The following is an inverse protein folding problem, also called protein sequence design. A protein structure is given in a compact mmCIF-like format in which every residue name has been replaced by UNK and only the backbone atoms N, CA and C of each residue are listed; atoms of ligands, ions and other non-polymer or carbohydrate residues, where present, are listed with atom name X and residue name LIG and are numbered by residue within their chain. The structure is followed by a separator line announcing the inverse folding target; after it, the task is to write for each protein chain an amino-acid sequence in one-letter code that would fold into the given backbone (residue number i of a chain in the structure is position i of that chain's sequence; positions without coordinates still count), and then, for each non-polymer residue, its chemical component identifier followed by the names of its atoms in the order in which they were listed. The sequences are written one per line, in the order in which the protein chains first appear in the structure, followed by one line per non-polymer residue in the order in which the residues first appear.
data_IF_799459617315
#
_entry.id   IF_799459617315
#
_cell.length_a   1.000
_cell.length_b   1.000
_cell.length_c   1.000
_cell.angle_alpha   90.00
_cell.angle_beta   90.00
_cell.angle_gamma   90.00
#
_symmetry.space_group_name_H-M   'P 1'
#
loop_
_entity.id
_entity.type
_entity.pdbx_description
1 polymer ?
#
# COMPACT_ATOMS: atom_id res chain seq x y z
N UNK A 1 -10.38 -2.85 -4.11
CA UNK A 1 -10.24 -1.99 -4.25
C UNK A 1 -10.33 -0.52 -3.42
N UNK A 2 -11.73 -0.58 -3.20
CA UNK A 2 -12.60 0.26 -1.86
C UNK A 2 -11.42 -0.15 -0.75
N UNK A 3 -12.02 -1.55 -0.63
CA UNK A 3 -11.48 -1.85 1.16
C UNK A 3 -9.79 -1.43 1.20
N UNK A 4 -8.84 -1.52 -0.18
CA UNK A 4 -7.47 -0.79 0.32
C UNK A 4 -7.22 0.37 0.18
N UNK A 5 -9.04 1.09 0.03
CA UNK A 5 -8.47 2.98 0.07
C UNK A 5 -8.78 2.96 1.79
N UNK A 6 -9.63 2.36 2.07
CA UNK A 6 -9.91 2.32 3.44
C UNK A 6 -8.89 2.06 4.21
N UNK A 7 -8.17 0.94 4.31
CA UNK A 7 -7.06 0.49 4.80
C UNK A 7 -6.15 1.63 4.69
N UNK A 8 -5.69 2.00 3.72
CA UNK A 8 -4.33 2.94 3.31
C UNK A 8 -5.05 4.34 4.36
N UNK A 9 -5.97 5.11 4.58
CA UNK A 9 -7.04 5.61 5.32
C UNK A 9 -6.91 5.29 6.75
N UNK A 10 -6.81 4.42 7.07
CA UNK A 10 -6.62 3.74 8.30
C UNK A 10 -5.02 4.36 8.87
N UNK A 11 -4.39 3.36 7.81
CA UNK A 11 -3.15 3.39 7.97
C UNK A 11 -2.77 5.28 8.14
N UNK A 12 -2.96 5.83 7.20
CA UNK A 12 -2.51 7.24 7.05
C UNK A 12 -3.55 7.90 8.73
N UNK A 13 -4.41 7.52 9.60
CA UNK A 13 -4.85 7.80 11.04
C UNK A 13 -3.78 7.32 12.09
N UNK A 14 -3.36 6.17 11.94
CA UNK A 14 -2.56 5.77 12.59
C UNK A 14 -1.37 6.35 12.54
N UNK A 15 -0.46 6.60 12.04
CA UNK A 15 0.67 7.58 11.67
C UNK A 15 0.42 8.66 12.17
N UNK A 16 -0.90 9.82 11.87
CA UNK A 16 -1.71 10.78 12.77
C UNK A 16 -1.59 10.84 14.04
N UNK A 17 -1.80 9.87 14.81
CA UNK A 17 -2.27 9.71 16.01
C UNK A 17 -1.11 8.97 16.68
N UNK A 18 0.20 8.38 16.16
CA UNK A 18 1.28 8.21 16.79
C UNK A 18 2.46 9.40 16.85
N UNK A 19 1.98 10.37 15.99
CA UNK A 19 2.58 11.72 15.95
C UNK A 19 2.27 12.46 16.85
N UNK A 20 0.97 12.24 17.40
CA UNK A 20 0.91 13.02 18.80
C UNK A 20 0.77 12.26 19.74
N UNK A 21 0.51 11.49 19.64
CA UNK A 21 1.53 10.81 20.97
C UNK A 21 2.44 10.51 21.45
N UNK A 22 3.88 10.92 20.05
CA UNK A 22 5.21 11.32 20.62
C UNK A 22 5.38 12.76 20.81
N UNK A 23 4.44 13.50 21.37
CA UNK A 23 4.29 14.70 21.16
C UNK A 23 4.46 15.92 19.81
N UNK A 24 4.71 14.84 18.63
CA UNK A 24 4.86 15.92 17.33
C UNK A 24 3.69 16.88 17.28
N UNK A 25 4.13 17.29 15.75
CA UNK A 25 3.21 18.48 15.43
C UNK A 25 2.75 17.52 14.07
N UNK A 26 1.39 17.39 13.92
CA UNK A 26 0.80 17.24 12.25
C UNK A 26 0.69 18.72 11.92
N UNK A 27 0.94 18.40 10.47
CA UNK A 27 0.98 19.56 9.44
C UNK A 27 0.84 18.82 7.70
N UNK A 28 -0.77 18.96 7.67
CA UNK A 28 -1.29 18.41 6.77
C UNK A 28 -0.97 18.85 5.51
N UNK A 29 -0.49 18.45 3.97
CA UNK A 29 -0.52 18.85 2.56
C UNK A 29 -1.78 18.46 1.85
N UNK A 30 -1.47 19.12 0.31
CA UNK A 30 -2.79 18.79 -0.54
C UNK A 30 -2.19 17.54 -0.89
N UNK A 31 -3.18 16.53 -1.19
CA UNK A 31 -3.14 15.57 -1.45
C UNK A 31 -3.53 15.20 -3.04
N UNK A 32 -2.29 15.03 -3.93
CA UNK A 32 -2.24 15.06 -5.33
C UNK A 32 -3.27 14.45 -5.59
N UNK A 33 -4.19 14.87 -7.08
CA UNK A 33 -4.88 13.43 -8.15
C UNK A 33 -4.30 12.36 -8.28
N UNK A 34 -4.92 11.35 -8.28
CA UNK A 34 -3.87 9.82 -8.96
C UNK A 34 -3.49 10.67 -10.82
N UNK A 35 -2.52 9.67 -10.96
CA UNK A 35 -1.79 10.04 -12.12
C UNK A 35 -2.78 10.19 -13.49
N UNK A 36 -3.91 8.80 -13.32
CA UNK A 36 -4.41 8.80 -14.44
C UNK A 36 -5.94 8.40 -13.77
N UNK A 37 -6.91 9.28 -14.84
CA UNK A 37 -8.21 8.83 -14.55
C UNK A 37 -9.32 7.80 -14.92
N UNK A 38 -8.37 7.35 -16.50
CA UNK A 38 -8.43 5.71 -16.40
C UNK A 38 -7.69 5.07 -15.98
N UNK A 39 -7.66 3.82 -16.02
CA UNK A 39 -6.72 2.31 -15.18
C UNK A 39 -6.62 1.62 -16.51
N UNK A 40 -7.81 1.16 -17.22
CA UNK A 40 -7.56 0.23 -18.51
C UNK A 40 -8.21 -0.88 -18.08
N UNK A 41 -7.32 -1.89 -18.39
CA UNK A 41 -7.61 -3.30 -17.86
C UNK A 41 -7.17 -4.09 -16.60
N UNK A 42 -7.89 -4.82 -16.20
CA UNK A 42 -7.74 -5.59 -14.45
C UNK A 42 -6.26 -5.80 -14.36
N UNK A 43 -5.16 -5.88 -15.29
CA UNK A 43 -3.75 -6.74 -15.44
C UNK A 43 -3.24 -4.75 -14.86
N UNK A 44 -3.25 -4.11 -16.28
CA UNK A 44 -2.64 -2.56 -15.82
C UNK A 44 -3.01 -2.25 -14.35
N UNK A 45 -4.34 -1.96 -13.88
CA UNK A 45 -4.99 -1.39 -12.63
C UNK A 45 -4.36 -2.60 -11.63
N UNK A 46 -3.95 -3.41 -11.68
CA UNK A 46 -3.01 -4.42 -10.69
C UNK A 46 -1.66 -3.72 -10.49
N UNK A 47 -1.07 -3.95 -11.93
CA UNK A 47 0.26 -3.15 -12.32
C UNK A 47 0.68 -2.03 -11.22
N UNK A 48 -0.25 -1.05 -11.46
CA UNK A 48 -0.09 -0.04 -11.17
C UNK A 48 -0.58 0.09 -9.51
N UNK A 49 -1.08 -0.93 -9.03
CA UNK A 49 -1.51 -1.22 -7.18
C UNK A 49 -0.39 -1.85 -7.15
N UNK A 50 0.31 -2.19 -7.57
CA UNK A 50 1.65 -3.30 -7.13
C UNK A 50 2.77 -1.96 -7.22
N UNK A 51 3.22 -1.00 -8.34
CA UNK A 51 3.96 -0.18 -8.18
C UNK A 51 3.94 0.74 -6.96
N UNK A 52 2.42 1.50 -6.68
CA UNK A 52 2.12 1.67 -5.53
C UNK A 52 2.78 1.91 -4.22
N UNK A 53 2.14 0.36 -3.70
CA UNK A 53 2.69 -1.01 -2.77
C UNK A 53 3.99 -0.64 -2.16
N UNK A 54 4.73 -1.10 -3.57
CA UNK A 54 6.14 -0.31 -3.49
C UNK A 54 6.97 0.01 -3.08
N UNK A 55 6.22 1.23 -3.62
CA UNK A 55 7.07 2.85 -3.59
C UNK A 55 6.25 3.01 -2.09
N UNK A 56 5.22 2.66 -1.38
CA UNK A 56 4.94 2.83 -0.06
C UNK A 56 5.67 2.20 1.11
N UNK A 57 5.99 0.62 0.61
CA UNK A 57 6.85 0.06 1.69
C UNK A 57 8.16 0.93 1.68
N UNK A 58 8.88 1.36 0.31
CA UNK A 58 9.86 2.10 0.38
C UNK A 58 10.38 3.10 0.72
N UNK A 59 8.97 3.80 1.11
CA UNK A 59 8.96 5.29 1.70
C UNK A 59 9.13 5.10 3.41
N UNK A 60 8.34 3.74 4.36
CA UNK A 60 8.55 2.98 5.23
C UNK A 60 10.03 2.66 5.60
N UNK A 61 10.72 2.17 4.59
CA UNK A 61 11.83 1.42 4.71
C UNK A 61 12.85 2.46 5.51
N UNK A 62 12.79 4.03 4.27
CA UNK A 62 13.65 5.41 4.42
C UNK A 62 13.31 5.67 5.34
N UNK A 63 11.82 5.86 6.27
CA UNK A 63 11.60 6.46 7.61
C UNK A 63 12.14 5.52 8.41
N UNK A 64 12.41 4.37 8.12
CA UNK A 64 12.60 3.11 9.06
C UNK A 64 14.71 3.73 9.57
N UNK A 65 15.04 3.59 8.53
CA UNK A 65 16.13 4.09 7.94
C UNK A 65 16.90 5.21 9.22
N UNK A 66 15.97 6.48 8.76
CA UNK A 66 16.07 7.54 9.51
C UNK A 66 15.86 7.37 10.99
N UNK A 67 14.72 6.40 11.77
CA UNK A 67 14.48 6.37 13.02
C UNK A 67 16.10 5.52 13.64
N UNK A 68 16.75 4.69 12.89
CA UNK A 68 17.41 4.13 13.28
C UNK A 68 18.74 4.77 13.17
N UNK A 69 19.03 6.02 12.14
CA UNK A 69 20.26 6.59 12.40
C UNK A 69 20.43 8.01 13.93
N UNK A 70 18.65 7.96 14.05
CA UNK A 70 18.29 8.83 15.64
C UNK A 70 18.40 7.94 16.23
N UNK A 71 18.41 6.16 16.34
CA UNK A 71 18.51 5.63 17.52
C UNK A 71 17.38 5.93 18.00
N UNK A 72 16.11 6.35 17.65
CA UNK A 72 14.58 6.18 17.85
C UNK A 72 14.26 4.58 17.47
N UNK A 73 14.39 3.61 18.90
CA UNK A 73 13.88 2.15 18.76
C UNK A 73 12.50 2.36 18.99
N UNK A 74 12.15 3.04 19.38
CA UNK A 74 10.05 2.82 19.67
C UNK A 74 9.42 3.35 18.10
N UNK A 75 10.12 4.40 17.06
CA UNK A 75 9.50 4.42 16.39
C UNK A 75 10.05 2.99 15.04
N UNK A 76 11.42 2.53 15.46
CA UNK A 76 11.53 1.33 14.89
C UNK A 76 10.68 0.15 15.07
N UNK A 77 10.47 -0.03 16.03
CA UNK A 77 9.60 -1.20 16.41
C UNK A 77 8.12 -0.86 15.81
N UNK A 78 7.63 0.72 16.15
CA UNK A 78 6.08 0.47 15.82
C UNK A 78 6.16 0.72 14.01
N UNK A 79 7.02 1.25 13.48
CA UNK A 79 7.19 0.32 11.94
C UNK A 79 7.26 -1.01 11.76
N UNK A 80 7.80 -1.65 12.14
CA UNK A 80 8.24 -2.92 12.34
C UNK A 80 6.75 -3.88 12.50
N UNK A 81 6.36 -3.19 13.59
CA UNK A 81 5.25 -3.83 14.07
C UNK A 81 3.93 -3.86 13.19
N UNK A 82 3.56 -2.60 12.91
CA UNK A 82 2.35 -2.11 12.27
C UNK A 82 2.62 -1.91 10.79
N UNK A 83 3.18 -1.75 10.14
CA UNK A 83 3.33 -1.23 8.66
C UNK A 83 4.16 -2.31 8.15
N UNK A 84 5.39 -2.89 8.11
CA UNK A 84 6.04 -3.28 7.71
C UNK A 84 6.07 -4.47 6.85
N UNK A 85 5.47 -5.75 7.94
CA UNK A 85 4.82 -7.12 7.77
C UNK A 85 3.67 -6.68 7.24
N UNK A 86 2.83 -5.91 6.86
CA UNK A 86 1.09 -5.50 6.17
C UNK A 86 2.35 -5.59 4.39
N UNK A 87 2.62 -4.94 4.78
CA UNK A 87 3.22 -4.10 3.36
C UNK A 87 4.24 -4.86 2.29
N UNK A 88 4.18 -6.29 3.11
CA UNK A 88 5.40 -7.56 2.56
C UNK A 88 3.98 -8.63 2.11
N UNK A 89 3.44 -8.41 2.68
CA UNK A 89 2.08 -9.86 2.50
C UNK A 89 1.00 -9.17 1.39
N UNK A 90 0.66 -7.47 1.28
CA UNK A 90 -0.15 -7.14 0.70
C UNK A 90 0.77 -6.79 -0.46
N UNK A 91 2.17 -6.81 -0.53
CA UNK A 91 3.06 -6.81 -2.03
C UNK A 91 2.56 -8.38 -3.21
N UNK A 92 3.00 -9.26 -1.85
CA UNK A 92 3.19 -10.45 -2.29
C UNK A 92 1.78 -10.98 -2.93
N UNK A 93 0.23 -10.32 -2.38
CA UNK A 93 -0.90 -10.74 -2.93
C UNK A 93 -1.63 -10.22 -4.36
N UNK A 94 -0.86 -9.20 -4.43
CA UNK A 94 -1.08 -8.36 -5.43
C UNK A 94 -0.32 -8.93 -6.12
N UNK A 95 0.77 -9.31 -6.29
CA UNK A 95 2.31 -9.94 -7.15
C UNK A 95 1.26 -11.13 -7.99
N UNK A 96 0.42 -12.20 -6.79
CA UNK A 96 -0.33 -13.31 -7.43
C UNK A 96 -1.39 -12.92 -8.13
N UNK A 97 -2.36 -12.07 -7.78
CA UNK A 97 -2.80 -11.26 -8.60
C UNK A 97 -2.57 -10.81 -10.21
N UNK A 98 -1.45 -10.19 -10.37
CA UNK A 98 -0.76 -9.38 -11.34
C UNK A 98 -0.37 -10.93 -12.30
N UNK A 99 0.12 -12.14 -11.65
CA UNK A 99 0.67 -13.61 -11.89
C UNK A 99 -0.33 -13.86 -12.38
N UNK A 100 -1.82 -14.36 -11.93
CA UNK A 100 -3.07 -14.74 -12.36
C UNK A 100 -3.86 -13.79 -13.71
N UNK A 101 -3.64 -12.79 -13.70
CA UNK A 101 -4.30 -11.84 -14.47
C UNK A 101 -3.37 -12.02 -16.37
N UNK A 102 -1.84 -12.21 -15.70
CA UNK A 102 -1.00 -12.26 -17.40
C UNK A 102 -1.09 -13.83 -17.63
N UNK A 103 -1.81 -14.70 -16.97
CA UNK A 103 -1.89 -16.22 -17.45
C UNK A 103 -2.68 -16.28 -17.76
N UNK A 104 -4.28 -15.95 -17.13
CA UNK A 104 -5.75 -16.39 -17.74
C UNK A 104 -6.41 -15.16 -19.23
N UNK A 105 -5.33 -14.43 -19.27
CA UNK A 105 -5.90 -13.34 -20.41
C UNK A 105 -6.93 -12.56 -20.40
N UNK A 106 -7.16 -11.24 -21.29
CA UNK A 106 -8.37 -10.64 -21.83
C UNK A 106 -9.77 -11.06 -21.68
N UNK A 107 -10.57 -10.73 -21.33
CA UNK A 107 -12.26 -10.69 -21.51
C UNK A 107 -12.32 -12.21 -20.90
N UNK A 108 -12.63 -13.38 -20.83
CA UNK A 108 -13.09 -14.09 -20.39
C UNK A 108 -11.86 -14.68 -19.06
N UNK A 109 -10.98 -14.83 -19.07
CA UNK A 109 -9.75 -15.18 -18.23
C UNK A 109 -9.79 -13.57 -16.85
N UNK A 110 -10.39 -12.50 -17.62
CA UNK A 110 -10.48 -11.54 -16.34
C UNK A 110 -11.66 -11.71 -15.69
N UNK A 111 -13.00 -12.04 -16.75
CA UNK A 111 -13.94 -12.27 -15.67
C UNK A 111 -14.30 -13.41 -14.93
N UNK A 112 -13.28 -14.79 -15.38
CA UNK A 112 -13.21 -15.32 -14.34
C UNK A 112 -12.41 -15.13 -13.01
N UNK A 113 -11.34 -14.78 -13.34
CA UNK A 113 -10.63 -13.93 -12.25
C UNK A 113 -11.39 -13.20 -11.29
N UNK A 114 -12.00 -12.26 -11.75
CA UNK A 114 -12.89 -11.02 -10.66
C UNK A 114 -14.46 -12.37 -9.89
N UNK A 115 -14.57 -13.39 -11.07
CA UNK A 115 -15.69 -14.54 -9.98
C UNK A 115 -15.07 -15.19 -9.17
N UNK A 116 -13.75 -15.23 -9.01
CA UNK A 116 -13.32 -16.57 -8.29
C UNK A 116 -12.41 -15.66 -7.16
N UNK A 117 -12.16 -14.22 -7.06
CA UNK A 117 -10.77 -13.80 -6.34
C UNK A 117 -12.21 -12.71 -5.61
N UNK A 118 -13.24 -12.08 -5.82
CA UNK A 118 -14.06 -10.64 -5.64
C UNK A 118 -15.18 -11.19 -5.86
N UNK A 119 -16.02 -12.65 -6.07
CA UNK A 119 -17.69 -12.94 -5.09
C UNK A 119 -17.11 -13.47 -4.75
#
# INVERSE_FOLDING_TARGET
MIKQSDEEREHAQILMKYQNTRGGRLVLQNVQKPEKDEWGTALEAFEAALALERFNNQSLLELHEVAGQNNDCQMCDFLEGTFLKEQVESIEEIGKFVTALKRVGPGLGEYMFDKEQFD
#
